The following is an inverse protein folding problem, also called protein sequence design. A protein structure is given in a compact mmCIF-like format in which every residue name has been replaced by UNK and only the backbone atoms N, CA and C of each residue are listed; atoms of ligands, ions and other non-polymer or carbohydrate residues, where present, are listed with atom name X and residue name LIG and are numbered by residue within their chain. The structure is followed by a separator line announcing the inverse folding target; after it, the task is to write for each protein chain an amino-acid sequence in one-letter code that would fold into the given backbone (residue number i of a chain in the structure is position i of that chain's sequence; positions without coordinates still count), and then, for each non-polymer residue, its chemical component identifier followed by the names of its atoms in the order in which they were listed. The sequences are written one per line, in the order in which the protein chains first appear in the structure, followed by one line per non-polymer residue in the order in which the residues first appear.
data_IF_367979554861
#
_entry.id   IF_367979554861
#
_cell.length_a   1.000
_cell.length_b   1.000
_cell.length_c   1.000
_cell.angle_alpha   90.00
_cell.angle_beta   90.00
_cell.angle_gamma   90.00
#
_symmetry.space_group_name_H-M   'P 1'
#
loop_
_entity.id
_entity.type
_entity.pdbx_description
1 polymer ?
#
# COMPACT_ATOMS: atom_id res chain seq x y z
N UNK A 1 16.23 20.24 79.96
CA UNK A 1 16.07 21.20 78.56
C UNK A 1 16.15 20.04 78.05
N UNK A 2 14.25 19.75 77.51
CA UNK A 2 13.99 18.48 76.44
C UNK A 2 14.34 18.90 75.05
N UNK A 3 14.68 18.68 74.44
CA UNK A 3 14.87 19.18 72.77
C UNK A 3 14.02 17.86 71.83
N UNK A 4 12.89 18.74 71.63
CA UNK A 4 11.53 17.83 70.93
C UNK A 4 11.75 17.78 69.22
N UNK A 5 12.73 16.69 68.65
CA UNK A 5 13.06 16.37 67.38
C UNK A 5 11.27 16.39 66.54
N UNK A 6 11.38 17.09 65.91
CA UNK A 6 10.61 17.16 65.15
C UNK A 6 10.35 16.55 63.31
N UNK A 7 10.16 15.12 63.16
CA UNK A 7 10.35 14.43 62.24
C UNK A 7 9.50 14.79 60.53
N UNK A 8 9.68 15.45 59.86
CA UNK A 8 9.15 15.80 58.30
C UNK A 8 8.94 15.03 57.69
N UNK A 9 7.57 14.41 57.91
CA UNK A 9 7.36 12.94 56.48
C UNK A 9 7.34 13.58 55.48
N UNK A 10 7.96 13.53 54.33
CA UNK A 10 7.90 13.32 53.03
C UNK A 10 6.75 12.22 52.47
N UNK A 11 5.72 12.58 52.12
CA UNK A 11 4.92 11.73 51.22
C UNK A 11 5.25 12.32 49.63
N UNK A 12 5.99 10.63 49.34
CA UNK A 12 6.15 10.65 48.26
C UNK A 12 4.61 10.33 47.57
N UNK A 13 4.24 11.50 46.36
CA UNK A 13 2.91 11.09 45.98
C UNK A 13 3.47 10.37 44.46
N UNK A 14 3.38 9.17 44.22
CA UNK A 14 3.05 8.30 43.19
C UNK A 14 2.25 9.14 42.35
N UNK A 15 2.51 9.87 40.92
CA UNK A 15 1.69 10.28 40.22
C UNK A 15 1.47 9.05 39.34
N UNK A 16 0.58 8.54 38.78
CA UNK A 16 0.23 7.40 38.42
C UNK A 16 0.82 7.43 36.52
N UNK A 17 1.92 6.93 36.26
CA UNK A 17 1.66 6.58 34.92
C UNK A 17 0.88 6.52 34.47
N UNK A 18 -0.12 7.33 33.69
CA UNK A 18 -0.65 7.08 32.93
C UNK A 18 -0.30 5.76 31.60
N UNK A 19 -0.38 4.83 31.65
CA UNK A 19 -0.59 3.86 30.79
C UNK A 19 -0.06 4.89 29.03
N UNK A 20 0.66 4.80 28.33
CA UNK A 20 0.61 5.58 26.87
C UNK A 20 -0.27 4.13 26.20
N UNK A 21 -1.46 4.71 25.87
CA UNK A 21 -2.59 3.90 25.07
C UNK A 21 -1.75 3.41 23.74
N UNK A 22 -1.69 2.53 23.71
CA UNK A 22 -0.60 1.76 22.44
C UNK A 22 -1.37 1.89 21.17
N UNK A 23 -1.24 3.46 20.95
CA UNK A 23 -1.45 3.79 19.48
C UNK A 23 -1.45 2.81 18.52
N UNK A 24 -2.41 2.12 17.67
CA UNK A 24 -2.35 0.83 16.59
C UNK A 24 -3.50 2.14 15.51
N UNK A 25 -2.90 2.02 14.18
CA UNK A 25 -3.82 2.33 13.38
C UNK A 25 -3.51 1.67 11.85
N UNK A 26 -4.05 1.72 10.85
CA UNK A 26 -4.08 1.17 10.04
C UNK A 26 -4.82 1.35 8.33
N UNK A 27 -4.20 1.92 7.09
CA UNK A 27 -4.82 2.53 6.51
C UNK A 27 -4.69 1.72 5.15
N UNK A 28 -5.42 1.64 4.13
CA UNK A 28 -5.40 0.29 2.84
C UNK A 28 -5.75 1.29 1.52
N UNK A 29 -5.82 1.28 0.70
CA UNK A 29 -5.87 1.03 -0.56
C UNK A 29 -5.90 0.05 -1.90
N UNK A 30 -7.36 0.19 -2.29
CA UNK A 30 -7.22 -0.58 -3.32
C UNK A 30 -7.47 -0.36 -5.30
N UNK A 31 -6.75 0.73 -5.06
CA UNK A 31 -6.71 1.92 -6.02
C UNK A 31 -7.11 3.03 -6.24
N UNK A 32 -6.20 3.44 -7.02
CA UNK A 32 -7.03 4.96 -7.55
C UNK A 32 -7.13 5.14 -8.83
N UNK A 33 -8.23 5.77 -9.67
CA UNK A 33 -8.70 5.21 -10.97
C UNK A 33 -9.63 6.00 -11.76
N UNK A 34 -10.38 5.75 -12.78
CA UNK A 34 -11.60 6.42 -12.96
C UNK A 34 -12.32 5.63 -12.59
N UNK A 35 -13.23 5.60 -11.50
CA UNK A 35 -14.14 4.78 -10.49
C UNK A 35 -15.33 6.03 -10.14
N UNK A 36 -16.44 5.69 -11.60
CA UNK A 36 -17.40 6.83 -11.43
C UNK A 36 -18.49 5.65 -11.10
N UNK A 37 -19.46 6.16 -10.44
CA UNK A 37 -20.90 5.56 -9.81
C UNK A 37 -21.40 5.18 -10.35
N UNK A 38 -21.71 5.39 -11.35
CA UNK A 38 -22.35 4.99 -13.10
C UNK A 38 -22.20 4.26 -13.50
N UNK A 39 -20.64 3.65 -13.69
CA UNK A 39 -19.99 2.35 -14.05
C UNK A 39 -20.07 1.05 -13.28
N UNK A 40 -20.34 1.24 -12.00
CA UNK A 40 -20.29 0.58 -10.91
C UNK A 40 -21.50 0.09 -10.56
N UNK A 41 -21.77 -1.55 -10.70
CA UNK A 41 -23.07 -1.89 -10.13
C UNK A 41 -23.38 -2.07 -8.70
N UNK A 42 -24.57 -1.59 -8.08
CA UNK A 42 -24.61 -1.66 -6.52
C UNK A 42 -24.12 -3.26 -6.05
N UNK A 43 -24.33 -4.35 -6.96
CA UNK A 43 -23.83 -5.88 -6.20
C UNK A 43 -22.55 -5.75 -6.52
N UNK A 44 -20.98 -4.96 -7.66
CA UNK A 44 -20.42 -4.73 -7.16
C UNK A 44 -19.53 -3.50 -6.37
N UNK A 45 -20.36 -3.13 -6.02
CA UNK A 45 -19.66 -1.63 -4.97
C UNK A 45 -19.54 -2.59 -3.81
N UNK A 46 -20.90 -3.45 -3.64
CA UNK A 46 -20.61 -4.15 -2.45
C UNK A 46 -19.61 -5.10 -2.22
N UNK A 47 -19.40 -5.97 -3.27
CA UNK A 47 -17.98 -7.20 -3.31
C UNK A 47 -16.77 -6.31 -2.99
N UNK A 48 -16.45 -5.10 -4.03
CA UNK A 48 -15.37 -4.29 -3.90
C UNK A 48 -14.95 -3.45 -1.86
N UNK A 49 -16.33 -2.91 -1.30
CA UNK A 49 -16.08 -3.07 0.03
C UNK A 49 -16.37 -3.88 1.18
N UNK A 50 -16.81 -5.00 0.73
CA UNK A 50 -16.47 -6.00 1.52
C UNK A 50 -15.42 -6.60 1.50
N UNK A 51 -14.46 -6.83 0.24
CA UNK A 51 -13.05 -7.22 0.43
C UNK A 51 -12.06 -6.25 0.63
N UNK A 52 -12.23 -4.90 0.45
CA UNK A 52 -11.95 -3.65 1.85
C UNK A 52 -12.09 -4.06 3.52
N UNK A 53 -13.23 -4.09 3.70
CA UNK A 53 -13.18 -4.44 4.86
C UNK A 53 -12.61 -5.79 5.24
N UNK A 54 -12.78 -6.72 4.87
CA UNK A 54 -11.63 -8.08 4.94
C UNK A 54 -10.19 -7.73 5.28
N UNK A 55 -9.68 -6.97 3.92
CA UNK A 55 -8.70 -7.04 4.22
C UNK A 55 -7.80 -5.40 5.39
N UNK A 56 -8.45 -4.92 5.66
CA UNK A 56 -8.71 -4.31 6.96
C UNK A 56 -8.93 -4.96 8.44
N UNK A 57 -9.91 -5.59 8.30
CA UNK A 57 -9.96 -6.58 9.49
C UNK A 57 -8.63 -7.63 9.97
N UNK A 58 -8.61 -8.34 8.38
CA UNK A 58 -6.86 -9.11 8.65
C UNK A 58 -5.86 -8.22 9.11
N UNK A 59 -5.64 -7.22 8.62
CA UNK A 59 -4.43 -6.51 9.03
C UNK A 59 -4.66 -5.84 10.28
N UNK A 60 -5.65 -5.61 10.96
CA UNK A 60 -6.33 -4.97 12.04
C UNK A 60 -6.07 -6.10 13.39
N UNK A 61 -6.99 -7.54 13.35
CA UNK A 61 -6.70 -8.64 13.68
C UNK A 61 -5.15 -8.53 14.15
N UNK A 62 -3.87 -8.56 13.16
CA UNK A 62 -3.22 -8.71 13.78
C UNK A 62 -2.36 -7.72 14.45
N UNK A 63 -2.49 -6.22 14.30
CA UNK A 63 -2.40 -5.49 15.04
C UNK A 63 -3.49 -5.23 16.46
N UNK A 64 -4.46 -6.06 16.96
CA UNK A 64 -5.02 -6.18 17.80
C UNK A 64 -4.37 -7.04 18.65
N UNK A 65 -4.05 -8.21 18.30
CA UNK A 65 -2.89 -9.59 18.99
C UNK A 65 -1.70 -9.09 19.27
N UNK A 66 -1.36 -7.30 19.09
CA UNK A 66 -0.09 -7.00 19.39
C UNK A 66 1.05 -7.47 18.43
N UNK A 67 0.51 -7.80 17.55
CA UNK A 67 2.01 -8.54 16.32
C UNK A 67 2.16 -7.47 15.67
N UNK A 68 3.23 -7.16 14.60
CA UNK A 68 3.96 -5.65 14.33
C UNK A 68 2.99 -5.18 12.98
N UNK A 69 3.64 -4.03 12.74
CA UNK A 69 2.98 -3.66 11.68
C UNK A 69 3.91 -4.17 10.26
N UNK A 70 4.45 -4.67 10.04
CA UNK A 70 5.25 -5.32 8.92
C UNK A 70 3.84 -6.80 8.75
N UNK A 71 3.45 -7.10 9.51
CA UNK A 71 2.73 -8.67 9.85
C UNK A 71 1.58 -7.83 9.19
N UNK A 72 0.73 -6.80 9.33
CA UNK A 72 -0.35 -6.55 9.50
C UNK A 72 -0.44 -5.62 7.93
N UNK A 73 0.50 -5.21 7.34
CA UNK A 73 0.50 -4.67 6.27
C UNK A 73 0.07 -6.15 5.13
N UNK A 74 1.51 -6.89 5.94
CA UNK A 74 1.73 -8.39 4.66
C UNK A 74 0.09 -8.70 4.80
N UNK A 75 -0.98 -9.19 5.74
CA UNK A 75 -2.07 -9.90 6.00
C UNK A 75 -2.98 -9.26 4.68
N UNK A 76 -3.12 -7.48 5.54
CA UNK A 76 -4.11 -7.17 4.47
C UNK A 76 -3.33 -6.92 3.09
N UNK A 77 -2.80 -6.89 2.17
CA UNK A 77 -2.61 -7.22 0.77
C UNK A 77 -2.49 -8.60 0.46
N UNK A 78 -2.12 -9.65 0.83
CA UNK A 78 -2.70 -10.75 0.84
C UNK A 78 -4.25 -10.84 0.61
N UNK A 79 -4.99 -10.47 1.15
CA UNK A 79 -6.13 -10.38 0.87
C UNK A 79 -6.80 -9.58 -0.21
N UNK A 80 -6.23 -8.44 -0.31
CA UNK A 80 -6.26 -7.73 -1.78
C UNK A 80 -6.12 -8.67 -2.75
N UNK A 81 -4.68 -9.01 -2.80
CA UNK A 81 -3.92 -9.90 -3.79
C UNK A 81 -4.94 -11.45 -4.02
N UNK A 82 -5.78 -11.55 -3.25
CA UNK A 82 -7.17 -13.40 -3.49
C UNK A 82 -7.99 -12.01 -4.28
N UNK A 83 -8.34 -11.21 -4.20
CA UNK A 83 -9.71 -10.32 -4.58
C UNK A 83 -9.41 -10.30 -6.31
N UNK A 84 -10.19 -10.42 -6.42
CA UNK A 84 -10.71 -10.51 -8.25
C UNK A 84 -11.12 -8.80 -8.92
N UNK A 85 -10.78 -8.42 -7.81
CA UNK A 85 -11.59 -6.61 -8.18
C UNK A 85 -10.55 -6.10 -8.03
N UNK A 86 -9.49 -6.15 -7.40
CA UNK A 86 -8.26 -5.01 -7.51
C UNK A 86 -6.90 -5.78 -8.18
N UNK A 87 -5.83 -4.92 -9.20
CA UNK A 87 -5.20 -5.05 -9.82
C UNK A 87 -3.71 -5.07 -9.03
N UNK A 88 -4.36 -6.57 -8.19
CA UNK A 88 -2.94 -7.32 -7.60
C UNK A 88 -3.17 -8.66 -7.60
N UNK A 89 -2.04 -9.39 -8.05
CA UNK A 89 -2.53 -10.83 -7.78
C UNK A 89 -3.85 -11.49 -8.71
N UNK A 90 -4.89 -12.02 -8.04
CA UNK A 90 -5.83 -12.80 -8.59
C UNK A 90 -6.73 -11.63 -9.49
N UNK A 91 -6.31 -10.32 -9.41
CA UNK A 91 -7.12 -9.37 -10.08
C UNK A 91 -6.25 -8.65 -11.34
N UNK A 92 -5.18 -9.27 -11.73
CA UNK A 92 -3.93 -8.34 -11.84
C UNK A 92 -4.52 -8.03 -13.38
N UNK A 93 -3.94 -6.90 -14.09
CA UNK A 93 -4.30 -6.86 -15.59
C UNK A 93 -3.43 -7.73 -16.48
N UNK A 94 -3.87 -7.62 -17.56
CA UNK A 94 -2.89 -8.92 -18.91
C UNK A 94 -1.98 -7.72 -19.25
N UNK A 95 -1.09 -8.27 -19.17
CA UNK A 95 0.17 -7.83 -20.35
C UNK A 95 -0.10 -7.81 -21.85
N UNK A 96 0.79 -6.96 -22.84
CA UNK A 96 0.79 -7.01 -24.24
C UNK A 96 0.74 -8.71 -24.79
N UNK A 97 1.16 -9.12 -23.99
CA UNK A 97 1.60 -10.90 -24.65
C UNK A 97 0.55 -11.95 -24.05
N UNK A 98 -0.31 -11.07 -23.48
CA UNK A 98 -1.61 -11.19 -22.65
C UNK A 98 -1.48 -12.36 -21.48
N UNK A 99 -0.12 -12.07 -20.99
CA UNK A 99 0.40 -12.83 -19.38
C UNK A 99 0.20 -11.66 -18.43
N UNK A 100 0.05 -12.34 -17.21
CA UNK A 100 0.41 -11.34 -15.97
C UNK A 100 2.02 -10.76 -15.83
N UNK A 101 2.53 -10.23 -14.90
CA UNK A 101 3.78 -10.03 -14.43
C UNK A 101 3.35 -8.79 -13.32
N UNK A 102 3.73 -9.23 -12.07
CA UNK A 102 3.38 -8.89 -10.92
C UNK A 102 4.52 -8.11 -10.08
N UNK A 103 4.06 -7.15 -9.37
CA UNK A 103 5.08 -6.42 -8.90
C UNK A 103 4.49 -5.83 -7.51
N UNK A 104 5.42 -5.93 -6.38
CA UNK A 104 5.77 -6.19 -5.22
C UNK A 104 6.07 -4.82 -4.57
N UNK A 105 6.21 -4.68 -3.21
CA UNK A 105 7.63 -4.23 -2.18
C UNK A 105 6.80 -4.12 -1.29
N UNK A 106 7.68 -4.06 -0.08
CA UNK A 106 7.17 -3.90 1.48
C UNK A 106 8.19 -3.13 2.00
N UNK A 107 8.24 -2.10 3.05
CA UNK A 107 9.58 -1.78 3.67
C UNK A 107 8.93 -1.17 5.18
N UNK A 108 9.84 -1.69 5.98
CA UNK A 108 9.93 -1.84 8.01
C UNK A 108 10.68 -0.54 7.93
N UNK A 109 9.69 0.79 8.71
CA UNK A 109 10.71 2.00 8.85
C UNK A 109 11.57 1.95 10.17
N UNK A 110 11.47 1.21 11.02
CA UNK A 110 12.69 1.49 12.25
C UNK A 110 13.71 1.13 11.78
N UNK A 111 13.73 0.12 10.84
CA UNK A 111 15.23 -0.38 10.65
C UNK A 111 15.66 0.21 8.93
N UNK A 112 14.42 0.35 8.35
CA UNK A 112 14.43 0.63 7.38
C UNK A 112 15.22 -0.70 6.11
N UNK A 113 14.95 -1.99 6.55
CA UNK A 113 14.95 -2.77 5.58
C UNK A 113 13.65 -2.71 4.72
N UNK A 114 13.75 -3.20 3.88
CA UNK A 114 12.99 -3.57 2.18
C UNK A 114 13.24 -4.74 1.26
N UNK A 115 12.24 -4.72 0.73
CA UNK A 115 12.32 -6.09 -0.08
C UNK A 115 11.13 -5.90 -1.24
N UNK A 116 11.69 -6.26 -2.56
CA UNK A 116 10.51 -6.01 -3.67
C UNK A 116 10.92 -7.21 -4.58
N UNK A 117 10.02 -7.59 -5.48
CA UNK A 117 9.69 -8.54 -6.89
C UNK A 117 9.01 -7.62 -7.99
N UNK A 118 10.01 -8.11 -9.48
CA UNK A 118 8.84 -7.37 -10.22
C UNK A 118 9.19 -8.35 -11.33
N UNK A 119 8.03 -8.23 -12.20
CA UNK A 119 7.50 -9.02 -13.34
C UNK A 119 7.66 -10.55 -12.84
N UNK A 120 7.08 -11.13 -11.54
CA UNK A 120 7.42 -11.99 -11.39
C UNK A 120 5.33 -12.93 -12.03
N UNK A 121 5.27 -14.01 -12.61
CA UNK A 121 4.45 -14.53 -13.35
C UNK A 121 3.18 -15.67 -12.35
N UNK A 122 4.18 -16.57 -11.71
CA UNK A 122 4.04 -18.07 -10.73
C UNK A 122 3.77 -18.13 -9.57
N UNK A 123 3.90 -17.00 -9.14
CA UNK A 123 4.02 -16.46 -7.40
C UNK A 123 2.35 -16.14 -6.76
N UNK A 124 1.61 -17.13 -6.36
CA UNK A 124 0.43 -16.35 -5.91
C UNK A 124 0.50 -15.41 -5.20
N UNK A 125 1.42 -15.00 -4.31
CA UNK A 125 1.37 -14.07 -3.54
C UNK A 125 2.94 -12.79 -3.04
N UNK A 126 2.75 -11.83 -4.04
CA UNK A 126 3.99 -11.13 -4.60
C UNK A 126 4.35 -10.91 -3.47
N UNK A 127 3.49 -9.80 -2.27
CA UNK A 127 4.09 -9.47 -1.62
C UNK A 127 4.59 -10.41 -0.53
N UNK A 128 4.37 -10.98 -0.34
CA UNK A 128 4.75 -12.79 0.56
C UNK A 128 6.41 -12.49 -0.24
N UNK A 129 6.82 -12.70 -1.23
CA UNK A 129 7.87 -13.26 -2.01
C UNK A 129 8.95 -11.27 -1.60
N UNK A 130 8.44 -10.60 -1.90
CA UNK A 130 8.72 -9.40 -1.49
C UNK A 130 9.03 -9.21 -0.24
N UNK A 131 8.50 -9.64 1.06
CA UNK A 131 8.71 -9.97 1.95
C UNK A 131 9.68 -10.96 2.32
N UNK A 132 9.71 -11.98 1.93
CA UNK A 132 11.04 -13.28 1.58
C UNK A 132 12.59 -12.56 1.51
N UNK A 133 12.26 -11.87 0.10
CA UNK A 133 13.71 -10.95 -0.17
C UNK A 133 14.15 -10.11 0.46
N UNK A 134 13.60 -9.58 1.39
CA UNK A 134 13.46 -8.36 2.72
C UNK A 134 14.57 -9.09 3.94
N UNK A 135 13.60 -10.29 4.09
CA UNK A 135 14.09 -11.28 5.34
C UNK A 135 15.22 -12.71 5.48
N UNK A 136 15.71 -13.13 3.95
CA UNK A 136 15.87 -14.07 3.59
C UNK A 136 17.13 -14.23 2.18
N UNK A 137 17.39 -12.64 2.31
CA UNK A 137 18.61 -12.17 1.15
C UNK A 137 19.16 -10.93 1.60
N UNK A 138 20.39 -11.20 0.69
CA UNK A 138 21.30 -9.91 1.27
C UNK A 138 20.71 -8.99 0.12
N UNK A 139 19.44 -9.11 -0.66
CA UNK A 139 19.02 -7.66 -1.46
C UNK A 139 18.02 -7.20 -1.26
N UNK A 140 17.61 -6.16 -1.79
CA UNK A 140 16.22 -5.36 -1.73
C UNK A 140 15.89 -5.89 -2.99
N UNK A 141 15.79 -6.08 -3.79
CA UNK A 141 15.00 -6.43 -5.47
C UNK A 141 15.64 -7.16 -6.07
N UNK A 142 14.49 -8.22 -6.49
CA UNK A 142 14.93 -8.80 -7.52
C UNK A 142 13.83 -9.06 -8.42
N UNK A 143 14.03 -9.64 -9.81
CA UNK A 143 13.41 -9.58 -10.64
C UNK A 143 13.33 -10.66 -12.07
N UNK A 144 11.58 -10.67 -12.82
CA UNK A 144 12.03 -12.31 -13.30
C UNK A 144 11.98 -13.15 -12.81
N UNK A 145 12.72 -14.09 -14.30
CA UNK A 145 13.59 -15.00 -14.07
C UNK A 145 14.30 -15.38 -12.60
N UNK A 146 15.12 -14.37 -11.92
CA UNK A 146 15.96 -14.86 -10.76
C UNK A 146 15.07 -14.53 -9.64
N UNK A 147 13.60 -13.42 -9.96
CA UNK A 147 12.68 -13.71 -8.24
C UNK A 147 12.18 -15.09 -8.61
N UNK A 148 12.15 -15.65 -9.80
CA UNK A 148 11.00 -16.85 -9.77
C UNK A 148 12.19 -18.13 -8.86
N UNK A 149 13.10 -18.04 -9.20
CA UNK A 149 14.05 -18.91 -9.05
C UNK A 149 14.39 -18.68 -7.13
N UNK A 150 14.43 -17.82 -6.87
CA UNK A 150 14.72 -17.18 -5.36
C UNK A 150 13.09 -17.99 -4.75
N UNK A 151 11.76 -17.67 -5.17
CA UNK A 151 11.08 -18.26 -5.06
C UNK A 151 10.90 -19.62 -5.02
N UNK A 152 11.60 -20.51 -5.40
CA UNK A 152 11.57 -22.14 -5.46
C UNK A 152 12.64 -22.60 -4.74
N UNK A 153 13.29 -21.70 -3.62
CA UNK A 153 13.88 -21.98 -2.84
C UNK A 153 13.27 -21.84 -1.24
N UNK A 154 12.36 -21.42 -1.52
CA UNK A 154 10.99 -20.83 -0.08
C UNK A 154 9.79 -21.58 -0.36
N UNK A 155 9.84 -22.59 0.39
CA UNK A 155 8.77 -23.46 0.13
C UNK A 155 7.44 -22.82 1.13
N UNK A 156 7.61 -21.91 1.68
CA UNK A 156 6.40 -21.16 1.77
C UNK A 156 5.94 -20.00 1.00
N UNK A 157 6.47 -19.66 -0.01
CA UNK A 157 6.17 -19.43 -1.26
C UNK A 157 5.03 -20.13 -2.28
N UNK A 158 3.97 -19.91 -2.07
CA UNK A 158 2.43 -20.70 -3.15
C UNK A 158 2.77 -20.20 -4.57
N UNK A 159 3.27 -21.51 -5.00
CA UNK A 159 3.76 -21.40 -6.63
C UNK A 159 2.20 -21.75 -7.42
N UNK A 160 1.92 -20.72 -8.12
CA UNK A 160 0.31 -21.16 -9.16
C UNK A 160 0.67 -21.24 -10.54
N UNK A 161 -0.38 -21.90 -11.41
CA UNK A 161 -0.33 -21.84 -12.76
C UNK A 161 0.03 -19.83 -13.05
N UNK A 162 -0.12 -19.37 -14.61
CA UNK A 162 0.08 -18.27 -14.52
C UNK A 162 -1.65 -17.87 -14.84
N UNK A 163 -2.36 -19.15 -15.55
CA UNK A 163 -3.88 -18.80 -15.86
C UNK A 163 -4.78 -18.84 -14.41
N UNK A 164 -4.19 -18.85 -13.27
CA UNK A 164 -4.64 -18.56 -11.95
C UNK A 164 -5.14 -17.09 -11.46
N UNK A 165 -4.51 -16.18 -12.50
CA UNK A 165 -4.61 -15.11 -12.51
C UNK A 165 -5.79 -14.29 -13.26
N UNK A 166 -6.13 -14.96 -14.00
CA UNK A 166 -7.15 -14.83 -15.48
C UNK A 166 -8.27 -13.92 -14.67
N UNK A 167 -9.24 -13.04 -15.10
CA UNK A 167 -10.50 -12.96 -14.81
C UNK A 167 -10.90 -12.30 -16.44
N UNK A 168 -12.19 -12.46 -16.54
CA UNK A 168 -13.30 -12.01 -17.59
C UNK A 168 -13.10 -10.00 -17.80
N UNK A 169 -13.12 -9.81 -16.50
CA UNK A 169 -12.97 -8.51 -16.44
C UNK A 169 -12.07 -7.93 -17.01
N UNK A 170 -10.63 -8.09 -16.42
CA UNK A 170 -9.32 -7.85 -16.82
C UNK A 170 -8.48 -8.34 -18.75
N UNK A 171 -9.64 -9.33 -19.16
CA UNK A 171 -9.45 -9.83 -20.41
C UNK A 171 -9.97 -8.60 -21.17
N UNK A 172 -11.83 -8.34 -20.82
CA UNK A 172 -11.98 -7.37 -21.74
C UNK A 172 -11.35 -6.01 -21.52
N UNK A 173 -10.39 -5.38 -20.51
CA UNK A 173 -9.99 -4.50 -20.48
C UNK A 173 -8.59 -4.20 -21.33
N UNK A 174 -7.90 -5.61 -21.53
CA UNK A 174 -7.24 -6.01 -22.45
C UNK A 174 -7.54 -5.53 -24.16
N UNK A 175 -8.58 -6.53 -24.19
CA UNK A 175 -9.15 -6.41 -25.44
C UNK A 175 -9.84 -4.35 -26.18
N UNK A 176 -9.98 -3.88 -24.87
CA UNK A 176 -10.27 -2.54 -25.32
C UNK A 176 -8.67 -1.45 -25.07
N UNK A 177 -8.20 -2.07 -25.05
CA UNK A 177 -6.93 -1.54 -24.50
C UNK A 177 -6.13 -1.71 -26.25
N UNK A 178 -6.34 -2.94 -26.26
CA UNK A 178 -5.72 -2.96 -28.11
C UNK A 178 -6.65 -2.40 -28.78
N UNK A 179 -7.98 -2.43 -29.22
CA UNK A 179 -8.65 -1.43 -29.92
C UNK A 179 -8.90 -0.18 -29.90
N UNK A 180 -8.25 0.33 -28.70
CA UNK A 180 -7.87 1.83 -28.95
C UNK A 180 -6.33 2.39 -29.42
N UNK A 181 -5.60 1.48 -28.93
CA UNK A 181 -4.11 1.56 -29.94
C UNK A 181 -4.01 1.57 -31.39
N UNK A 182 -5.23 0.16 -31.77
CA UNK A 182 -5.08 0.18 -33.15
C UNK A 182 -6.08 1.37 -33.82
N UNK A 183 -6.64 2.38 -33.17
CA UNK A 183 -7.40 3.56 -33.71
C UNK A 183 -6.41 4.71 -33.69
N UNK A 184 -5.30 4.21 -32.59
CA UNK A 184 -3.63 5.67 -32.69
C UNK A 184 -4.39 6.52 -31.53
N UNK A 185 -5.33 5.91 -30.57
CA UNK A 185 -5.81 6.68 -29.11
C UNK A 185 -4.53 6.35 -28.10
N UNK A 186 -4.16 7.39 -27.57
CA UNK A 186 -3.56 7.50 -26.56
C UNK A 186 -4.12 6.61 -24.90
N UNK A 187 -2.95 5.99 -24.57
CA UNK A 187 -3.59 5.37 -23.25
C UNK A 187 -4.14 6.45 -22.64
N UNK A 188 -5.43 5.86 -21.60
CA UNK A 188 -6.06 7.14 -20.95
C UNK A 188 -6.29 6.28 -19.71
N UNK A 189 -6.61 6.95 -18.72
CA UNK A 189 -6.20 7.20 -17.19
C UNK A 189 -6.67 5.89 -16.89
N UNK A 190 -8.66 5.92 -17.64
CA UNK A 190 -9.04 3.86 -16.85
C UNK A 190 -7.67 2.87 -17.58
N UNK A 191 -6.61 3.43 -18.53
CA UNK A 191 -5.98 2.10 -18.50
C UNK A 191 -5.05 1.88 -17.15
N UNK A 192 -4.87 2.77 -16.01
CA UNK A 192 -4.19 2.34 -14.84
C UNK A 192 -5.10 2.02 -13.94
N UNK A 193 -6.23 0.79 -14.13
CA UNK A 193 -6.51 0.77 -12.43
C UNK A 193 -5.76 -0.36 -11.33
N UNK A 194 -5.50 0.20 -10.47
CA UNK A 194 -6.06 -0.13 -9.35
C UNK A 194 -4.51 -0.97 -8.71
N UNK A 195 -3.26 -0.03 -8.56
CA UNK A 195 -2.40 -0.87 -7.61
C UNK A 195 -2.80 -1.11 -5.79
N UNK A 196 -2.78 -2.24 -5.22
CA UNK A 196 -3.00 -2.29 -3.88
C UNK A 196 -1.96 -1.83 -2.70
N UNK A 197 -2.33 -1.01 -1.79
CA UNK A 197 -1.41 -1.20 -0.72
C UNK A 197 -2.19 -0.93 0.32
N UNK A 198 -0.82 -1.32 1.85
CA UNK A 198 -1.48 -0.87 3.38
C UNK A 198 -0.15 -0.64 4.00
N UNK A 199 -0.54 0.84 5.05
CA UNK A 199 0.41 1.39 5.86
C UNK A 199 -0.34 1.36 7.26
N UNK A 200 0.51 0.65 8.37
CA UNK A 200 0.06 0.76 9.51
C UNK A 200 0.89 0.80 10.38
N UNK A 201 0.69 1.17 11.37
CA UNK A 201 1.65 1.60 12.88
C UNK A 201 1.12 0.62 13.83
N UNK A 202 1.85 0.02 14.37
CA UNK A 202 1.71 -0.88 15.75
C UNK A 202 2.08 -0.19 17.04
N UNK A 203 1.70 -1.30 17.91
CA UNK A 203 1.54 -0.97 19.54
C UNK A 203 3.10 0.04 20.26
N UNK A 204 4.42 -0.66 19.08
CA UNK A 204 5.70 -0.21 19.21
C UNK A 204 5.88 1.10 18.85
N UNK A 205 5.36 1.93 18.23
CA UNK A 205 5.36 2.85 17.22
C UNK A 205 6.20 2.81 15.95
N UNK A 206 6.61 1.59 15.62
CA UNK A 206 6.85 0.89 14.14
C UNK A 206 6.17 1.28 12.95
N UNK A 207 6.86 1.80 12.12
CA UNK A 207 5.66 1.80 10.72
C UNK A 207 5.95 1.15 9.63
N UNK A 208 5.11 0.24 8.84
CA UNK A 208 5.32 -0.65 7.70
C UNK A 208 4.57 0.24 6.49
N UNK A 209 5.00 0.02 5.33
CA UNK A 209 4.59 0.18 4.23
C UNK A 209 4.70 -1.00 3.28
N UNK A 210 3.48 -1.63 2.68
CA UNK A 210 3.38 -2.40 1.54
C UNK A 210 2.83 -2.25 0.35
N UNK A 211 3.32 -2.19 -1.22
CA UNK A 211 2.54 -2.04 -2.35
C UNK A 211 2.46 -3.38 -3.29
N UNK A 212 1.62 -3.53 -3.71
CA UNK A 212 1.58 -5.06 -4.97
C UNK A 212 0.50 -4.70 -5.71
N UNK A 213 1.11 -4.82 -7.26
CA UNK A 213 0.34 -4.76 -8.41
C UNK A 213 -0.05 -5.81 -9.23
N UNK A 214 -0.38 -5.04 -10.34
CA UNK A 214 -0.37 -6.16 -12.17
C UNK A 214 0.65 -5.03 -12.88
N UNK A 215 0.62 -4.01 -12.63
CA UNK A 215 1.32 -2.70 -13.26
C UNK A 215 -0.18 -2.00 -14.35
N UNK A 216 0.43 -1.63 -15.85
CA UNK A 216 -0.82 -1.12 -16.34
C UNK A 216 -1.05 -2.13 -17.36
N UNK A 217 -2.43 -2.20 -17.36
CA UNK A 217 -2.68 -3.05 -18.82
C UNK A 217 -2.09 -2.78 -19.88
N UNK A 218 -1.92 -4.02 -20.69
CA UNK A 218 -1.28 -3.86 -21.86
C UNK A 218 0.35 -3.48 -22.19
N UNK A 219 0.75 -3.88 -21.36
CA UNK A 219 2.22 -2.97 -20.56
C UNK A 219 3.04 -3.82 -21.56
N UNK A 220 4.05 -3.53 -21.89
CA UNK A 220 5.15 -4.15 -22.87
C UNK A 220 6.35 -4.53 -22.01
N UNK A 221 7.34 -5.04 -22.84
CA UNK A 221 8.67 -5.13 -22.71
C UNK A 221 9.33 -5.11 -21.11
N UNK A 222 8.39 -5.78 -20.31
CA UNK A 222 8.49 -6.19 -18.93
C UNK A 222 8.46 -4.58 -18.46
N UNK A 223 7.57 -3.64 -18.77
CA UNK A 223 7.55 -2.74 -18.22
C UNK A 223 7.37 -2.46 -16.75
N UNK A 224 7.66 -2.24 -15.67
CA UNK A 224 7.94 -1.90 -14.58
C UNK A 224 7.65 -0.64 -13.71
N UNK A 225 6.42 -0.45 -13.12
CA UNK A 225 6.14 0.78 -12.46
C UNK A 225 6.57 1.39 -11.23
N UNK A 226 6.15 2.09 -10.44
CA UNK A 226 6.22 2.56 -9.26
C UNK A 226 6.20 1.56 -7.98
N UNK A 227 5.52 0.76 -7.86
CA UNK A 227 5.22 0.00 -6.93
C UNK A 227 6.08 -0.98 -6.39
N UNK A 228 7.19 -1.53 -6.87
CA UNK A 228 8.37 -2.14 -6.23
C UNK A 228 9.53 -1.32 -5.96
N UNK A 229 9.60 -0.20 -6.58
CA UNK A 229 10.68 1.02 -6.07
C UNK A 229 10.30 1.81 -4.91
N UNK A 230 11.11 1.43 -4.47
CA UNK A 230 11.48 1.85 -3.27
C UNK A 230 11.61 3.55 -3.25
N UNK A 231 11.05 4.29 -2.53
CA UNK A 231 10.96 5.43 -2.70
C UNK A 231 9.78 6.26 -3.75
N UNK A 232 9.61 5.60 -4.28
CA UNK A 232 8.57 5.93 -5.33
C UNK A 232 7.29 5.33 -5.06
N UNK A 233 6.39 4.09 -5.25
CA UNK A 233 5.55 3.87 -4.68
C UNK A 233 5.64 3.22 -3.38
N UNK A 234 6.21 3.05 -2.63
CA UNK A 234 6.38 2.64 -1.44
C UNK A 234 7.39 2.86 -0.45
N UNK A 235 7.31 3.46 0.43
CA UNK A 235 8.16 3.70 1.58
C UNK A 235 7.89 3.97 3.29
N UNK A 236 8.24 3.59 3.91
CA UNK A 236 8.11 3.40 5.42
C UNK A 236 9.82 4.34 6.04
N UNK A 237 9.47 4.81 7.26
CA UNK A 237 10.62 5.28 8.30
C UNK A 237 10.07 5.29 9.47
N UNK A 238 10.68 6.06 10.33
CA UNK A 238 10.36 6.19 11.55
C UNK A 238 9.08 7.07 11.95
N UNK A 239 9.12 7.92 11.07
CA UNK A 239 8.01 8.82 11.01
C UNK A 239 6.65 8.42 10.45
N UNK A 240 6.95 8.22 9.30
CA UNK A 240 6.13 7.98 8.36
C UNK A 240 5.81 6.64 7.14
N UNK A 241 5.19 6.82 6.82
CA UNK A 241 4.61 5.63 5.91
C UNK A 241 3.69 6.13 4.30
N UNK A 242 3.98 5.11 3.49
CA UNK A 242 3.34 5.87 2.21
C UNK A 242 3.32 4.42 1.46
N UNK A 243 1.74 4.03 0.56
CA UNK A 243 1.74 3.28 -0.62
C UNK A 243 1.02 4.30 -1.43
N UNK A 244 1.94 4.23 -3.17
CA UNK A 244 0.78 5.40 -3.90
C UNK A 244 -0.03 4.10 -4.68
N UNK A 245 -0.45 4.68 -5.45
CA UNK A 245 -1.45 4.23 -6.58
C UNK A 245 -1.74 5.17 -8.14
N UNK A 246 -1.51 4.75 -8.99
CA UNK A 246 -1.24 5.88 -10.02
C UNK A 246 -0.41 5.12 -11.09
N UNK A 247 -0.45 6.41 -12.44
CA UNK A 247 0.56 6.10 -13.25
C UNK A 247 1.89 6.50 -12.87
N UNK A 248 2.62 4.98 -12.84
CA UNK A 248 3.75 4.57 -12.31
C UNK A 248 4.82 5.87 -12.48
N UNK A 249 4.66 6.15 -14.17
CA UNK A 249 6.06 7.33 -14.45
C UNK A 249 6.01 8.47 -13.91
N UNK A 250 5.03 8.73 -13.36
CA UNK A 250 5.23 10.12 -12.59
C UNK A 250 5.53 9.96 -11.25
N UNK A 251 5.43 9.08 -10.73
CA UNK A 251 5.44 8.35 -9.30
C UNK A 251 6.67 8.21 -9.20
N UNK A 252 7.73 7.68 -10.19
CA UNK A 252 9.22 7.24 -10.46
C UNK A 252 9.56 8.75 -10.09
N UNK A 253 9.12 9.40 -11.22
CA UNK A 253 10.16 10.67 -11.21
C UNK A 253 10.16 11.44 -10.26
N UNK A 254 8.81 11.40 -9.89
CA UNK A 254 8.92 12.71 -8.69
C UNK A 254 9.02 12.06 -7.25
N UNK A 255 9.40 10.56 -6.88
CA UNK A 255 9.81 9.81 -5.63
C UNK A 255 8.69 10.19 -5.03
N UNK A 256 7.10 9.96 -5.36
CA UNK A 256 6.51 10.49 -4.50
C UNK A 256 6.22 9.90 -3.18
N UNK A 257 6.51 8.80 -2.88
CA UNK A 257 6.07 7.73 -1.23
C UNK A 257 7.47 8.71 -0.49
N UNK A 258 8.57 8.72 -1.29
CA UNK A 258 9.85 9.29 -0.02
C UNK A 258 9.65 10.56 0.01
N UNK A 259 8.99 11.62 -1.32
CA UNK A 259 8.75 13.27 -1.03
C UNK A 259 8.12 13.73 0.47
N UNK A 260 7.07 12.17 0.08
CA UNK A 260 5.59 13.09 1.03
C UNK A 260 6.18 13.12 2.42
N UNK A 261 7.17 11.77 2.71
CA UNK A 261 7.63 11.80 3.83
C UNK A 261 8.83 12.45 4.26
N UNK A 262 9.66 12.82 3.31
CA UNK A 262 10.91 13.87 3.28
C UNK A 262 10.32 15.57 3.63
N UNK A 263 9.39 15.69 3.48
CA UNK A 263 8.40 17.20 3.73
C UNK A 263 7.88 16.90 5.59
N UNK A 264 7.22 15.64 5.75
CA UNK A 264 7.29 15.59 6.94
C UNK A 264 8.70 15.89 8.26
N UNK A 265 9.71 14.93 7.33
CA UNK A 265 10.92 14.85 8.34
C UNK A 265 11.86 16.34 8.03
N UNK A 266 12.00 16.72 7.48
CA UNK A 266 12.84 17.69 6.71
C UNK A 266 12.27 19.51 6.71
N UNK A 267 10.71 19.58 6.34
CA UNK A 267 10.29 20.59 6.13
C UNK A 267 9.03 20.76 7.52
N UNK A 268 8.87 19.67 8.35
CA UNK A 268 8.11 19.70 9.39
C UNK A 268 6.54 20.25 9.17
N UNK A 269 6.16 19.67 7.59
CA UNK A 269 5.04 19.59 7.06
C UNK A 269 4.39 18.44 7.90
N UNK A 270 2.63 19.05 8.27
CA UNK A 270 2.06 18.34 8.32
C UNK A 270 1.23 17.17 7.76
N UNK A 271 1.49 15.82 7.74
CA UNK A 271 1.38 14.33 6.83
C UNK A 271 0.16 14.51 5.80
N UNK A 272 -0.98 15.96 6.09
CA UNK A 272 -2.08 16.19 5.20
C UNK A 272 -1.53 17.21 4.39
N UNK A 273 -0.28 18.43 4.75
CA UNK A 273 -0.57 18.92 4.06
C UNK A 273 1.12 18.11 3.01
N UNK A 274 1.59 17.72 3.43
CA UNK A 274 2.69 16.98 2.74
C UNK A 274 1.94 16.09 1.74
N UNK A 275 1.28 15.50 2.06
CA UNK A 275 0.75 14.09 0.80
C UNK A 275 -0.28 15.02 -0.22
N UNK A 276 -0.82 16.02 0.21
CA UNK A 276 -1.44 17.29 -0.73
C UNK A 276 -0.83 17.55 -1.93
N UNK A 277 0.50 18.06 -1.19
CA UNK A 277 1.29 19.11 -1.74
C UNK A 277 1.65 18.23 -2.98
N UNK A 278 2.39 17.00 -2.43
CA UNK A 278 3.10 16.18 -4.04
C UNK A 278 1.99 15.54 -4.77
N UNK A 279 0.86 14.79 -3.99
CA UNK A 279 -0.37 13.97 -4.88
C UNK A 279 -1.12 15.37 -5.84
N UNK A 280 -1.40 16.14 -5.74
CA UNK A 280 -2.44 16.84 -6.11
C UNK A 280 -1.69 18.08 -6.29
N UNK A 281 -0.42 18.73 -5.97
CA UNK A 281 0.70 19.62 -6.44
C UNK A 281 1.49 18.68 -7.40
N UNK A 282 2.67 18.09 -6.95
CA UNK A 282 3.68 17.93 -7.91
C UNK A 282 3.32 17.03 -8.88
N UNK A 283 2.66 15.90 -8.89
CA UNK A 283 2.47 14.55 -9.52
C UNK A 283 1.22 15.27 -10.42
N UNK A 284 0.80 16.17 -10.36
CA UNK A 284 -0.66 17.04 -11.52
C UNK A 284 0.31 17.99 -12.47
N UNK A 285 0.94 18.49 -11.62
CA UNK A 285 2.42 19.79 -12.55
C UNK A 285 3.17 18.88 -13.44
N UNK A 286 3.48 17.43 -13.17
CA UNK A 286 4.21 17.05 -14.03
C UNK A 286 3.13 16.15 -14.98
N UNK A 287 1.90 16.67 -14.75
CA UNK A 287 1.17 15.61 -15.79
C UNK A 287 0.59 14.50 -15.59
N UNK A 288 0.71 13.64 -14.31
CA UNK A 288 0.37 12.58 -13.81
C UNK A 288 -1.11 12.84 -13.21
N UNK A 289 -1.42 11.22 -12.66
CA UNK A 289 -2.76 11.32 -12.01
C UNK A 289 -2.49 10.46 -10.91
N UNK A 290 -3.86 10.05 -9.95
CA UNK A 290 -3.55 8.69 -9.01
C UNK A 290 -4.11 9.31 -7.87
N UNK A 291 -3.28 8.38 -6.34
CA UNK A 291 -3.60 8.99 -5.01
C UNK A 291 -2.84 8.24 -4.15
N UNK A 292 -2.53 8.01 -2.79
CA UNK A 292 -1.72 7.69 -2.11
C UNK A 292 -2.68 7.23 -0.74
N UNK A 293 -2.24 6.68 -0.31
CA UNK A 293 -2.17 6.18 1.69
C UNK A 293 -1.01 7.06 1.84
N UNK A 294 -1.28 7.55 3.51
CA UNK A 294 -0.30 7.71 3.90
C UNK A 294 -0.44 7.39 5.51
N UNK A 295 0.49 7.28 6.39
CA UNK A 295 0.17 7.56 8.22
C UNK A 295 1.79 7.84 8.64
N UNK A 296 1.24 8.33 9.91
CA UNK A 296 2.72 9.11 10.42
C UNK A 296 2.82 8.53 12.00
N UNK A 297 3.25 8.83 12.51
CA UNK A 297 3.51 8.27 14.24
C UNK A 297 2.38 8.22 14.93
N UNK A 298 2.19 9.79 14.66
CA UNK A 298 1.37 9.62 15.83
C UNK A 298 -0.26 9.39 15.35
N UNK A 299 -0.52 8.71 14.44
CA UNK A 299 -1.60 7.63 13.90
C UNK A 299 -2.97 8.88 12.91
N UNK A 300 -1.84 9.77 12.58
CA UNK A 300 -2.62 10.85 11.66
C UNK A 300 -2.39 10.25 10.38
N UNK A 301 -4.08 9.98 9.40
CA UNK A 301 -4.14 9.51 7.78
C UNK A 301 -4.35 10.11 6.98
N UNK A 302 -3.33 10.27 5.78
CA UNK A 302 -4.03 11.18 5.13
C UNK A 302 -4.14 10.22 3.40
N UNK A 303 -5.17 10.71 2.73
CA UNK A 303 -5.57 9.46 1.22
C UNK A 303 -5.90 10.61 0.32
N UNK A 304 -4.91 11.63 0.29
CA UNK A 304 -4.93 12.62 -1.25
C UNK A 304 -5.35 11.37 -2.14
N UNK A 305 -5.92 12.09 -3.33
CA UNK A 305 -5.70 11.82 -4.99
C UNK A 305 -6.74 12.76 -5.68
N UNK A 306 -6.38 12.78 -7.03
CA UNK A 306 -6.96 13.34 -8.28
C UNK A 306 -7.87 12.80 -9.21
N UNK A 307 -7.84 11.36 -9.03
CA UNK A 307 -8.81 11.04 -10.02
C UNK A 307 -10.51 10.84 -9.48
N UNK A 308 -11.78 10.04 -10.29
CA UNK A 308 -12.73 10.09 -9.85
C UNK A 308 -12.73 9.50 -8.45
N UNK A 309 -11.91 8.56 -8.36
CA UNK A 309 -12.44 8.10 -7.19
C UNK A 309 -11.19 7.07 -6.53
N UNK A 310 -10.94 6.50 -5.52
CA UNK A 310 -10.07 5.55 -5.04
C UNK A 310 -10.73 4.52 -3.68
N UNK A 311 -10.14 3.14 -4.28
CA UNK A 311 -10.88 2.46 -3.36
C UNK A 311 -9.86 2.44 -1.96
N UNK A 312 -10.53 2.77 -0.54
CA UNK A 312 -10.11 3.32 0.43
C UNK A 312 -10.71 2.61 2.40
N UNK A 313 -9.68 2.43 2.78
CA UNK A 313 -10.14 2.08 4.24
C UNK A 313 -8.99 2.26 5.39
N UNK A 314 -9.62 2.20 6.32
CA UNK A 314 -8.53 2.84 7.41
C UNK A 314 -9.68 2.45 8.84
N UNK A 315 -8.90 2.39 10.16
CA UNK A 315 -8.69 2.24 11.25
C UNK A 315 -7.85 3.05 12.02
N UNK A 316 -8.20 4.32 12.63
CA UNK A 316 -7.35 5.32 13.31
C UNK A 316 -7.33 4.59 14.67
N UNK A 317 -6.52 5.26 16.11
CA UNK A 317 -5.84 5.31 16.90
C UNK A 317 -7.18 5.37 18.30
N UNK A 318 -8.00 6.31 17.71
CA UNK A 318 -9.39 6.18 18.43
C UNK A 318 -10.44 5.44 18.29
N UNK A 319 -10.01 3.75 17.22
CA UNK A 319 -11.01 3.41 16.73
C UNK A 319 -12.07 3.49 15.83
N UNK A 320 -12.16 4.26 15.03
CA UNK A 320 -12.65 5.08 14.33
C UNK A 320 -12.24 3.90 12.96
N UNK A 321 -13.45 3.99 11.85
CA UNK A 321 -13.21 3.13 10.80
C UNK A 321 -14.06 3.75 9.47
N UNK A 322 -13.51 3.12 8.80
CA UNK A 322 -14.22 3.51 7.36
C UNK A 322 -13.98 2.85 6.19
N UNK A 323 -14.91 2.93 5.33
CA UNK A 323 -14.49 2.31 3.88
C UNK A 323 -15.01 3.40 2.76
N UNK A 324 -14.28 3.90 1.84
CA UNK A 324 -14.59 4.42 1.17
C UNK A 324 -14.45 4.30 -0.69
N UNK A 325 -15.05 5.04 -1.48
CA UNK A 325 -14.99 4.42 -2.99
C UNK A 325 -14.87 5.89 -3.99
N UNK A 326 -15.62 6.60 -3.38
CA UNK A 326 -15.96 7.72 -4.96
C UNK A 326 -15.23 8.95 -3.80
N UNK A 327 -15.16 10.25 -4.81
CA UNK A 327 -14.81 11.28 -4.55
C UNK A 327 -15.36 11.81 -3.55
N UNK A 328 -16.73 11.65 -2.95
CA UNK A 328 -17.62 12.68 -2.81
C UNK A 328 -18.28 12.35 -1.06
N UNK A 329 -16.82 10.81 -0.69
CA UNK A 329 -16.87 10.08 0.38
C UNK A 329 -16.13 10.60 1.53
#
# INVERSE_FOLDING_TARGET
MIRTSLLLALGLATVPVLADETRTALVIHGGAGVIERRALSAEDERAVRRDLDRALDAGNAVLKDGGSALDAVTASIVVLEESPWFNAGKGAVFNAAGGHELDASIMEGHTRRAGAVAGVSTVRSPIRLARAVMEHSPHVMMAGAGAEAFADTRPEIARVRPDWFDTDHRREQLEQARKREKAGQAATPSSYFGTVGAVALDKHGHIAAATSTGGMTNKRFGRVGDAPVIGAGNWADDRCGVSGTGWGEFYIRAAVAHDICARVAYRGDSLAVAAEAVVNGEVVRLGGDGGAIALDRDGNIAMPFNTSGMYRAWIKPDGSRGTAVFRDE
#
